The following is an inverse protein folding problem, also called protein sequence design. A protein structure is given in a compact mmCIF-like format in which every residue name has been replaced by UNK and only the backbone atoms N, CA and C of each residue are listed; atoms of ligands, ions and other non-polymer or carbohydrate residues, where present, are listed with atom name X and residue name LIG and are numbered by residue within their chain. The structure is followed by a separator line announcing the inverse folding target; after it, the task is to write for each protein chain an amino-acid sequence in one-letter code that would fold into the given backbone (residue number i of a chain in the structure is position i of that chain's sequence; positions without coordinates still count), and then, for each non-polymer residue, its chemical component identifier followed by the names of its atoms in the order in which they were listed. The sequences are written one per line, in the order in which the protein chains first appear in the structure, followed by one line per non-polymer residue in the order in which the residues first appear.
data_IF_337566479022
#
_entry.id   IF_337566479022
#
_cell.length_a   1.000
_cell.length_b   1.000
_cell.length_c   1.000
_cell.angle_alpha   90.00
_cell.angle_beta   90.00
_cell.angle_gamma   90.00
#
_symmetry.space_group_name_H-M   'P 1'
#
loop_
_entity.id
_entity.type
_entity.pdbx_description
1 polymer ?
2 polymer ?
3 water ?
#
# COMPACT_ATOMS: atom_id res chain seq x y z
N UNK A 27 16.45 16.23 1.03
CA UNK A 27 15.59 15.07 1.20
C UNK A 27 14.42 15.40 2.08
N UNK A 28 13.46 14.48 2.16
CA UNK A 28 12.26 14.64 2.98
C UNK A 28 12.26 13.77 4.23
N UNK A 29 13.36 13.06 4.44
CA UNK A 29 13.47 12.18 5.60
C UNK A 29 13.18 12.87 6.92
N UNK A 30 12.19 12.37 7.66
CA UNK A 30 11.96 12.88 8.99
C UNK A 30 10.75 13.80 9.05
N UNK A 31 10.32 14.27 7.89
CA UNK A 31 9.17 15.16 7.81
C UNK A 31 7.85 14.44 8.11
N UNK A 32 7.00 15.09 8.89
CA UNK A 32 5.65 14.59 9.15
C UNK A 32 4.78 14.78 7.94
N UNK A 33 3.97 13.78 7.65
CA UNK A 33 3.08 13.84 6.50
C UNK A 33 1.73 13.26 6.84
N UNK A 34 0.84 13.36 5.86
CA UNK A 34 -0.44 12.69 5.89
C UNK A 34 -0.52 11.95 4.58
N UNK A 35 -0.61 10.61 4.64
CA UNK A 35 -0.52 9.81 3.43
C UNK A 35 -1.62 8.77 3.25
N UNK A 36 -1.93 8.47 1.99
CA UNK A 36 -2.98 7.51 1.66
C UNK A 36 -2.58 6.08 2.03
N UNK A 37 -3.43 5.39 2.79
CA UNK A 37 -3.39 3.94 2.96
C UNK A 37 -4.25 3.35 1.87
N UNK A 38 -3.62 2.71 0.88
CA UNK A 38 -4.35 2.39 -0.33
C UNK A 38 -5.36 1.26 -0.19
N UNK A 39 -5.30 0.47 0.87
CA UNK A 39 -6.27 -0.61 0.97
C UNK A 39 -7.64 -0.07 1.33
N UNK A 40 -7.72 1.06 2.04
CA UNK A 40 -9.07 1.57 2.31
C UNK A 40 -9.34 2.97 1.75
N UNK A 41 -8.34 3.57 1.12
CA UNK A 41 -8.45 4.91 0.56
C UNK A 41 -8.36 6.09 1.52
N UNK A 42 -8.16 5.87 2.81
CA UNK A 42 -8.06 6.97 3.75
C UNK A 42 -6.62 7.46 3.91
N UNK A 43 -6.44 8.73 4.28
CA UNK A 43 -5.10 9.28 4.58
C UNK A 43 -4.89 9.37 6.08
N UNK A 44 -3.71 8.98 6.54
CA UNK A 44 -3.36 8.91 7.96
C UNK A 44 -2.04 9.62 8.22
N UNK A 45 -1.83 10.05 9.46
CA UNK A 45 -0.61 10.79 9.76
C UNK A 45 0.57 9.84 9.94
N UNK A 46 1.76 10.32 9.60
CA UNK A 46 2.98 9.55 9.79
C UNK A 46 4.21 10.35 9.40
N UNK A 47 5.33 9.64 9.23
CA UNK A 47 6.60 10.30 8.89
C UNK A 47 7.27 9.62 7.72
N UNK A 48 7.85 10.41 6.81
CA UNK A 48 8.74 9.86 5.80
C UNK A 48 10.04 9.42 6.47
N UNK A 49 10.50 8.19 6.21
CA UNK A 49 11.73 7.76 6.85
C UNK A 49 12.86 7.50 5.88
N UNK A 50 12.57 7.36 4.59
CA UNK A 50 13.63 7.21 3.60
C UNK A 50 13.10 7.47 2.19
N UNK A 51 13.93 8.07 1.35
CA UNK A 51 13.67 8.11 -0.08
C UNK A 51 14.10 6.79 -0.68
N UNK A 52 13.13 6.02 -1.17
CA UNK A 52 13.43 4.72 -1.72
C UNK A 52 13.39 4.71 -3.25
N UNK A 53 13.39 5.89 -3.86
CA UNK A 53 13.46 6.01 -5.30
C UNK A 53 12.20 5.55 -6.02
N UNK A 54 12.22 5.68 -7.34
CA UNK A 54 11.08 5.35 -8.21
C UNK A 54 9.81 6.13 -7.80
N UNK A 55 10.03 7.33 -7.29
CA UNK A 55 8.95 8.21 -6.89
C UNK A 55 8.23 7.78 -5.62
N UNK A 56 8.89 6.98 -4.80
CA UNK A 56 8.27 6.46 -3.58
C UNK A 56 9.07 6.80 -2.33
N UNK A 57 8.37 6.77 -1.19
CA UNK A 57 8.96 7.08 0.10
C UNK A 57 8.53 6.07 1.16
N UNK A 58 9.48 5.59 1.97
CA UNK A 58 9.12 4.74 3.08
C UNK A 58 8.41 5.56 4.14
N UNK A 59 7.21 5.11 4.52
CA UNK A 59 6.42 5.78 5.55
C UNK A 59 6.23 5.02 6.84
N UNK A 60 6.64 5.61 7.95
CA UNK A 60 6.25 5.05 9.22
C UNK A 60 5.00 5.81 9.63
N UNK A 61 3.86 5.14 9.55
CA UNK A 61 2.59 5.70 9.96
C UNK A 61 2.54 5.74 11.46
N UNK A 62 1.76 6.66 12.00
CA UNK A 62 1.71 6.84 13.44
C UNK A 62 1.19 5.62 14.18
N UNK A 63 0.51 4.71 13.48
CA UNK A 63 0.02 3.49 14.13
C UNK A 63 1.00 2.32 14.00
N UNK A 64 2.17 2.57 13.42
CA UNK A 64 3.22 1.56 13.46
C UNK A 64 3.48 0.85 12.15
N UNK A 65 2.54 0.91 11.22
CA UNK A 65 2.70 0.17 9.98
C UNK A 65 3.46 0.97 8.94
N UNK A 66 4.19 0.26 8.08
CA UNK A 66 4.99 0.91 7.04
C UNK A 66 4.53 0.56 5.65
N UNK A 67 4.80 1.45 4.69
CA UNK A 67 4.64 1.09 3.29
C UNK A 67 5.50 2.03 2.46
N UNK A 68 5.99 1.55 1.33
CA UNK A 68 6.67 2.45 0.40
C UNK A 68 5.60 3.07 -0.49
N UNK A 69 5.37 4.36 -0.29
CA UNK A 69 4.26 5.06 -0.92
C UNK A 69 4.72 6.08 -1.96
N UNK A 70 3.99 6.16 -3.06
CA UNK A 70 4.23 7.19 -4.06
C UNK A 70 4.04 8.59 -3.49
N UNK A 71 4.86 9.53 -3.96
CA UNK A 71 4.79 10.93 -3.55
C UNK A 71 3.43 11.54 -3.84
N UNK A 72 2.86 11.21 -4.98
CA UNK A 72 1.50 11.66 -5.32
C UNK A 72 0.44 11.31 -4.27
N UNK A 73 0.69 10.30 -3.44
CA UNK A 73 -0.25 9.90 -2.38
C UNK A 73 0.21 10.45 -1.01
N UNK A 74 1.26 11.25 -1.02
CA UNK A 74 1.72 11.85 0.21
C UNK A 74 1.43 13.33 0.25
N UNK A 75 0.83 13.77 1.35
CA UNK A 75 0.54 15.17 1.56
C UNK A 75 1.54 15.70 2.57
N UNK A 76 2.33 16.67 2.13
CA UNK A 76 3.33 17.25 2.98
C UNK A 76 2.73 18.44 3.76
N UNK A 77 2.00 18.16 4.82
CA UNK A 77 1.31 19.23 5.53
C UNK A 77 1.09 18.84 6.99
N UNK A 78 1.84 19.51 7.85
CA UNK A 78 1.82 19.30 9.28
C UNK A 78 1.88 20.66 9.96
N UNK A 79 0.83 21.05 10.69
CA UNK A 79 -0.42 20.31 10.86
C UNK A 79 -1.30 20.35 9.61
N UNK A 80 -2.40 19.63 9.68
CA UNK A 80 -3.42 19.77 8.67
C UNK A 80 -3.98 21.18 8.78
N UNK A 81 -4.01 21.94 7.67
CA UNK A 81 -4.33 23.38 7.73
C UNK A 81 -5.73 23.69 8.22
N UNK A 82 -5.85 24.87 8.80
CA UNK A 82 -7.14 25.40 9.16
C UNK A 82 -8.07 25.43 7.93
N UNK A 83 -9.36 25.21 8.22
CA UNK A 83 -10.46 25.18 7.24
C UNK A 83 -10.46 23.93 6.35
N UNK A 84 -9.56 23.00 6.62
CA UNK A 84 -9.53 21.75 5.89
C UNK A 84 -10.66 20.85 6.36
N UNK A 85 -11.44 20.33 5.42
CA UNK A 85 -12.43 19.32 5.75
C UNK A 85 -11.76 17.97 6.01
N UNK A 86 -11.96 17.42 7.20
CA UNK A 86 -11.32 16.17 7.58
C UNK A 86 -12.34 15.17 8.07
N UNK A 87 -11.83 14.04 8.56
CA UNK A 87 -12.68 13.03 9.14
C UNK A 87 -12.20 12.78 10.56
N UNK A 88 -13.07 12.99 11.53
CA UNK A 88 -12.67 12.94 12.94
C UNK A 88 -13.10 11.65 13.64
N UNK A 89 -12.17 11.05 14.37
CA UNK A 89 -12.40 9.80 15.04
C UNK A 89 -12.73 9.98 16.51
N UNK A 90 -13.33 8.98 17.10
CA UNK A 90 -13.75 9.09 18.47
C UNK A 90 -13.89 7.72 19.11
N UNK A 91 -13.64 7.63 20.41
CA UNK A 91 -13.81 6.37 21.12
C UNK A 91 -15.27 6.01 21.30
N UNK A 92 -16.16 6.99 21.36
CA UNK A 92 -17.53 6.73 21.77
C UNK A 92 -18.59 6.96 20.68
N UNK A 93 -18.22 7.60 19.58
CA UNK A 93 -19.16 7.81 18.48
C UNK A 93 -18.56 7.45 17.12
N UNK A 94 -19.42 7.10 16.17
CA UNK A 94 -19.00 6.68 14.84
C UNK A 94 -18.32 7.89 14.16
N UNK A 95 -17.48 7.66 13.18
CA UNK A 95 -16.69 8.78 12.65
C UNK A 95 -17.43 9.60 11.61
N UNK A 96 -17.03 10.87 11.48
CA UNK A 96 -17.61 11.72 10.48
C UNK A 96 -16.77 12.94 10.18
N UNK A 97 -17.27 13.71 9.22
CA UNK A 97 -16.53 14.80 8.63
C UNK A 97 -16.71 16.04 9.47
N UNK A 98 -15.64 16.81 9.60
CA UNK A 98 -15.71 18.10 10.24
C UNK A 98 -14.66 19.01 9.65
N UNK A 99 -14.60 20.24 10.18
CA UNK A 99 -13.67 21.21 9.63
C UNK A 99 -12.70 21.64 10.70
N UNK A 100 -11.41 21.64 10.35
CA UNK A 100 -10.38 22.09 11.27
C UNK A 100 -10.56 23.59 11.54
N UNK A 101 -10.64 23.96 12.81
CA UNK A 101 -10.80 25.37 13.18
C UNK A 101 -9.77 25.80 14.21
N UNK A 102 -8.91 24.86 14.62
CA UNK A 102 -7.87 25.20 15.59
C UNK A 102 -6.75 24.19 15.70
N UNK A 103 -5.59 24.65 16.19
CA UNK A 103 -4.48 23.76 16.55
C UNK A 103 -4.07 24.07 17.98
N UNK A 104 -3.38 23.13 18.62
CA UNK A 104 -2.90 23.33 19.98
C UNK A 104 -1.78 22.35 20.23
N UNK A 105 -0.67 22.84 20.77
CA UNK A 105 0.48 21.98 21.09
C UNK A 105 0.70 21.88 22.58
N UNK A 106 0.79 20.66 23.08
CA UNK A 106 0.92 20.41 24.53
C UNK A 106 1.84 19.26 24.83
N UNK A 107 2.91 19.57 25.57
CA UNK A 107 3.98 18.63 25.89
C UNK A 107 4.45 17.83 24.66
N UNK A 108 4.44 18.47 23.51
CA UNK A 108 5.00 17.89 22.32
C UNK A 108 4.00 17.13 21.46
N UNK A 109 2.71 17.27 21.77
CA UNK A 109 1.68 16.57 21.00
C UNK A 109 0.68 17.54 20.39
N UNK A 110 0.25 17.21 19.18
CA UNK A 110 -0.63 18.09 18.42
C UNK A 110 -2.10 17.71 18.65
N UNK A 111 -2.94 18.72 18.82
CA UNK A 111 -4.38 18.53 18.99
C UNK A 111 -5.11 19.38 17.99
N UNK A 112 -6.22 18.85 17.47
CA UNK A 112 -6.98 19.58 16.48
C UNK A 112 -8.30 19.96 17.08
N UNK A 113 -8.79 21.12 16.67
CA UNK A 113 -10.12 21.54 17.07
C UNK A 113 -10.97 21.43 15.82
N UNK A 114 -11.92 20.52 15.87
CA UNK A 114 -12.75 20.22 14.73
C UNK A 114 -14.15 20.64 15.05
N UNK A 115 -14.84 21.20 14.05
CA UNK A 115 -16.17 21.73 14.21
C UNK A 115 -17.16 20.95 13.34
N UNK A 116 -18.11 20.28 13.99
CA UNK A 116 -19.20 19.63 13.28
C UNK A 116 -20.53 20.22 13.66
N UNK A 117 -21.31 20.64 12.66
CA UNK A 117 -22.67 21.12 12.88
C UNK A 117 -22.75 22.23 13.93
N UNK A 118 -21.69 23.03 14.05
CA UNK A 118 -21.69 24.15 14.96
C UNK A 118 -20.70 24.01 16.10
N UNK A 119 -20.82 22.93 16.86
CA UNK A 119 -19.95 22.72 18.01
C UNK A 119 -18.55 22.31 17.60
N UNK A 120 -17.57 22.57 18.47
CA UNK A 120 -16.19 22.23 18.23
C UNK A 120 -15.71 21.30 19.29
N UNK A 121 -14.72 20.47 18.97
CA UNK A 121 -14.18 19.53 19.95
C UNK A 121 -12.74 19.26 19.62
N UNK A 122 -12.01 18.70 20.59
CA UNK A 122 -10.58 18.48 20.42
C UNK A 122 -10.29 17.02 20.12
N UNK A 123 -9.33 16.79 19.23
CA UNK A 123 -8.96 15.45 18.82
C UNK A 123 -7.45 15.31 18.78
N UNK A 124 -6.93 14.18 19.25
CA UNK A 124 -5.50 13.94 19.14
C UNK A 124 -5.17 13.81 17.67
N UNK A 125 -3.89 13.85 17.35
CA UNK A 125 -3.46 13.78 15.97
C UNK A 125 -3.96 12.50 15.31
N UNK A 126 -3.87 11.40 16.03
CA UNK A 126 -4.26 10.10 15.45
C UNK A 126 -5.76 9.97 15.30
N UNK A 127 -6.51 10.91 15.89
CA UNK A 127 -7.97 10.90 15.76
C UNK A 127 -8.42 11.71 14.52
N UNK A 128 -7.48 12.10 13.69
CA UNK A 128 -7.84 12.88 12.51
C UNK A 128 -7.27 12.26 11.27
N UNK A 129 -8.14 11.95 10.32
CA UNK A 129 -7.70 11.32 9.09
C UNK A 129 -8.45 12.00 7.99
N UNK A 130 -8.09 11.69 6.75
CA UNK A 130 -8.81 12.27 5.61
C UNK A 130 -9.46 11.16 4.80
N UNK A 131 -10.70 11.38 4.39
CA UNK A 131 -11.30 10.51 3.41
C UNK A 131 -10.50 10.57 2.10
N UNK A 132 -10.78 9.66 1.19
CA UNK A 132 -10.10 9.67 -0.09
C UNK A 132 -10.23 11.04 -0.77
N UNK A 133 -11.44 11.56 -0.83
CA UNK A 133 -11.65 12.84 -1.51
C UNK A 133 -11.07 14.00 -0.71
N UNK A 134 -11.13 13.90 0.62
CA UNK A 134 -10.58 14.98 1.45
C UNK A 134 -9.10 15.11 1.18
N UNK A 135 -8.40 13.98 1.05
CA UNK A 135 -6.98 13.99 0.73
C UNK A 135 -6.69 14.45 -0.71
N UNK A 136 -7.53 14.03 -1.65
CA UNK A 136 -7.29 14.34 -3.07
C UNK A 136 -7.40 15.85 -3.28
N UNK A 137 -8.20 16.51 -2.46
CA UNK A 137 -8.37 17.97 -2.50
C UNK A 137 -7.10 18.74 -2.14
N UNK A 138 -6.30 18.22 -1.23
CA UNK A 138 -5.10 18.94 -0.79
C UNK A 138 -3.91 18.60 -1.66
N UNK A 139 -4.14 17.76 -2.66
CA UNK A 139 -3.01 17.19 -3.37
C UNK A 139 -2.32 18.30 -4.16
N UNK A 140 -3.10 19.11 -4.84
CA UNK A 140 -2.54 20.14 -5.71
C UNK A 140 -1.65 21.09 -4.92
N UNK A 141 -2.01 21.37 -3.66
CA UNK A 141 -1.23 22.31 -2.88
C UNK A 141 -0.15 21.65 -2.01
N UNK A 142 -0.37 20.43 -1.56
CA UNK A 142 0.57 19.83 -0.62
C UNK A 142 1.14 18.48 -1.07
N UNK A 143 0.78 18.03 -2.27
CA UNK A 143 1.20 16.71 -2.71
C UNK A 143 2.65 16.63 -3.12
N UNK A 144 3.31 15.51 -2.81
CA UNK A 144 4.66 15.26 -3.30
C UNK A 144 4.65 14.70 -4.72
N UNK A 145 3.52 14.83 -5.40
CA UNK A 145 3.40 14.36 -6.77
C UNK A 145 2.06 14.77 -7.36
N UNK A 146 1.19 15.30 -6.65
N UNK B 27 5.72 -20.53 11.64
CA UNK B 27 5.38 -19.21 11.11
C UNK B 27 5.67 -19.12 9.61
N UNK B 28 5.28 -18.01 8.99
CA UNK B 28 5.46 -17.84 7.54
C UNK B 28 6.67 -16.97 7.17
N UNK B 29 7.42 -16.52 8.18
CA UNK B 29 8.61 -15.73 7.93
C UNK B 29 9.58 -16.49 7.02
N UNK B 30 9.88 -15.90 5.87
CA UNK B 30 10.85 -16.47 4.94
C UNK B 30 10.24 -17.09 3.68
N UNK B 31 8.94 -17.37 3.72
CA UNK B 31 8.27 -18.00 2.58
C UNK B 31 8.16 -17.07 1.39
N UNK B 32 8.37 -17.62 0.19
CA UNK B 32 8.11 -16.88 -1.04
C UNK B 32 6.61 -16.79 -1.25
N UNK B 33 6.14 -15.60 -1.65
CA UNK B 33 4.72 -15.45 -1.87
C UNK B 33 4.47 -14.62 -3.10
N UNK B 34 3.20 -14.49 -3.45
CA UNK B 34 2.81 -13.55 -4.47
C UNK B 34 1.73 -12.70 -3.81
N UNK B 35 2.00 -11.40 -3.68
CA UNK B 35 1.15 -10.53 -2.89
C UNK B 35 0.65 -9.28 -3.60
N UNK B 36 -0.55 -8.85 -3.22
CA UNK B 36 -1.19 -7.69 -3.84
C UNK B 36 -0.54 -6.37 -3.47
N UNK B 37 -0.21 -5.56 -4.47
CA UNK B 37 0.14 -4.15 -4.30
C UNK B 37 -1.15 -3.40 -4.35
N UNK B 38 -1.57 -2.87 -3.21
CA UNK B 38 -2.96 -2.45 -3.07
C UNK B 38 -3.26 -1.16 -3.88
N UNK B 39 -2.23 -0.44 -4.34
CA UNK B 39 -2.45 0.76 -5.16
C UNK B 39 -2.86 0.48 -6.59
N UNK B 40 -2.47 -0.67 -7.14
CA UNK B 40 -2.84 -0.97 -8.52
C UNK B 40 -3.55 -2.33 -8.70
N UNK B 41 -3.77 -3.05 -7.60
CA UNK B 41 -4.49 -4.31 -7.65
C UNK B 41 -3.72 -5.52 -8.20
N UNK B 42 -2.46 -5.34 -8.58
CA UNK B 42 -1.70 -6.48 -9.09
C UNK B 42 -0.96 -7.19 -7.97
N UNK B 43 -0.70 -8.47 -8.20
CA UNK B 43 0.07 -9.32 -7.29
C UNK B 43 1.51 -9.50 -7.79
N UNK B 44 2.47 -9.38 -6.88
CA UNK B 44 3.88 -9.39 -7.24
C UNK B 44 4.63 -10.38 -6.37
N UNK B 45 5.75 -10.89 -6.86
CA UNK B 45 6.49 -11.88 -6.10
C UNK B 45 7.32 -11.21 -5.03
N UNK B 46 7.50 -11.89 -3.91
CA UNK B 46 8.34 -11.39 -2.84
C UNK B 46 8.36 -12.40 -1.71
N UNK B 47 8.85 -11.98 -0.56
CA UNK B 47 8.94 -12.89 0.58
C UNK B 47 8.40 -12.20 1.82
N UNK B 48 7.72 -12.96 2.66
CA UNK B 48 7.34 -12.48 3.97
C UNK B 48 8.57 -12.32 4.86
N UNK B 49 8.70 -11.18 5.53
CA UNK B 49 9.86 -10.95 6.41
C UNK B 49 9.49 -10.78 7.88
N UNK B 50 8.20 -10.59 8.18
CA UNK B 50 7.77 -10.52 9.58
C UNK B 50 6.26 -10.58 9.72
N UNK B 51 5.79 -11.19 10.80
CA UNK B 51 4.39 -11.05 11.22
C UNK B 51 4.30 -9.76 12.04
N UNK B 52 3.62 -8.76 11.50
CA UNK B 52 3.54 -7.47 12.18
C UNK B 52 2.17 -7.23 12.80
N UNK B 53 1.37 -8.31 12.89
CA UNK B 53 0.05 -8.25 13.51
C UNK B 53 -1.01 -7.51 12.70
N UNK B 54 -2.23 -7.44 13.26
CA UNK B 54 -3.39 -6.86 12.58
C UNK B 54 -3.65 -7.57 11.26
N UNK B 55 -3.33 -8.86 11.23
CA UNK B 55 -3.58 -9.69 10.06
C UNK B 55 -2.66 -9.33 8.91
N UNK B 56 -1.55 -8.69 9.25
CA UNK B 56 -0.63 -8.21 8.22
C UNK B 56 0.75 -8.82 8.40
N UNK B 57 1.48 -8.82 7.28
CA UNK B 57 2.84 -9.34 7.22
C UNK B 57 3.69 -8.34 6.48
N UNK B 58 4.89 -8.07 6.97
CA UNK B 58 5.80 -7.22 6.24
C UNK B 58 6.27 -7.98 5.00
N UNK B 59 6.10 -7.37 3.84
CA UNK B 59 6.54 -7.99 2.61
C UNK B 59 7.66 -7.28 1.90
N UNK B 60 8.75 -8.01 1.69
CA UNK B 60 9.81 -7.55 0.83
C UNK B 60 9.57 -8.10 -0.56
N UNK B 61 9.10 -7.24 -1.45
CA UNK B 61 8.88 -7.62 -2.83
C UNK B 61 10.19 -7.76 -3.57
N UNK B 62 10.18 -8.56 -4.63
CA UNK B 62 11.39 -8.83 -5.36
C UNK B 62 11.95 -7.58 -6.04
N UNK B 63 11.12 -6.56 -6.22
CA UNK B 63 11.65 -5.37 -6.87
C UNK B 63 12.18 -4.35 -5.86
N UNK B 64 12.24 -4.73 -4.58
CA UNK B 64 12.95 -3.92 -3.61
C UNK B 64 12.10 -3.16 -2.61
N UNK B 65 10.83 -2.95 -2.94
CA UNK B 65 9.98 -2.16 -2.07
C UNK B 65 9.26 -3.02 -1.03
N UNK B 66 8.92 -2.40 0.09
CA UNK B 66 8.24 -3.09 1.19
C UNK B 66 6.84 -2.54 1.42
N UNK B 67 5.99 -3.39 1.96
CA UNK B 67 4.69 -2.99 2.48
C UNK B 67 4.20 -3.98 3.53
N UNK B 68 3.42 -3.49 4.49
CA UNK B 68 2.71 -4.37 5.42
C UNK B 68 1.40 -4.76 4.75
N UNK B 69 1.30 -6.02 4.34
CA UNK B 69 0.20 -6.49 3.50
C UNK B 69 -0.71 -7.41 4.27
N UNK B 70 -2.00 -7.27 4.06
CA UNK B 70 -2.99 -8.18 4.63
C UNK B 70 -2.80 -9.63 4.17
N UNK B 71 -3.02 -10.57 5.08
CA UNK B 71 -2.92 -11.98 4.77
C UNK B 71 -3.87 -12.37 3.66
N UNK B 72 -5.07 -11.80 3.70
CA UNK B 72 -6.07 -11.99 2.63
C UNK B 72 -5.52 -11.69 1.23
N UNK B 73 -4.48 -10.84 1.15
CA UNK B 73 -3.89 -10.41 -0.12
C UNK B 73 -2.59 -11.13 -0.46
N UNK B 74 -2.26 -12.16 0.32
CA UNK B 74 -1.05 -12.93 0.07
C UNK B 74 -1.35 -14.33 -0.48
N UNK B 75 -0.70 -14.68 -1.59
CA UNK B 75 -0.86 -16.00 -2.20
C UNK B 75 0.40 -16.79 -1.89
N UNK B 76 0.23 -17.88 -1.12
CA UNK B 76 1.38 -18.66 -0.67
C UNK B 76 1.63 -19.71 -1.73
N UNK B 77 2.31 -19.31 -2.78
CA UNK B 77 2.30 -20.07 -4.00
C UNK B 77 3.62 -19.85 -4.77
N UNK B 78 4.51 -20.84 -4.65
CA UNK B 78 5.83 -20.78 -5.26
C UNK B 78 6.26 -22.16 -5.78
N UNK B 79 6.41 -22.32 -7.09
CA UNK B 79 6.18 -21.32 -8.13
C UNK B 79 4.71 -21.13 -8.37
N UNK B 80 4.39 -20.16 -9.23
CA UNK B 80 3.05 -20.00 -9.77
C UNK B 80 2.81 -21.22 -10.63
N UNK B 81 1.68 -21.92 -10.39
CA UNK B 81 1.39 -23.24 -10.99
C UNK B 81 1.30 -23.20 -12.51
N UNK B 82 1.62 -24.33 -13.15
CA UNK B 82 1.41 -24.48 -14.59
C UNK B 82 -0.04 -24.20 -14.93
N UNK B 83 -0.28 -23.75 -16.16
CA UNK B 83 -1.63 -23.46 -16.68
C UNK B 83 -2.31 -22.25 -16.03
N UNK B 84 -1.59 -21.55 -15.17
CA UNK B 84 -2.14 -20.36 -14.55
C UNK B 84 -2.10 -19.19 -15.50
N UNK B 85 -3.23 -18.53 -15.70
CA UNK B 85 -3.25 -17.31 -16.51
C UNK B 85 -2.57 -16.16 -15.75
N UNK B 86 -1.53 -15.59 -16.35
CA UNK B 86 -0.74 -14.53 -15.71
C UNK B 86 -0.53 -13.29 -16.57
N UNK B 87 0.29 -12.36 -16.07
CA UNK B 87 0.66 -11.13 -16.79
C UNK B 87 2.19 -10.95 -16.82
N UNK B 88 2.76 -10.81 -18.02
CA UNK B 88 4.22 -10.79 -18.17
C UNK B 88 4.83 -9.42 -18.48
N UNK B 89 5.90 -9.08 -17.76
CA UNK B 89 6.63 -7.81 -17.90
C UNK B 89 7.95 -7.88 -18.69
N UNK B 90 8.50 -6.71 -18.97
CA UNK B 90 9.72 -6.58 -19.76
C UNK B 90 10.46 -5.26 -19.45
N UNK B 91 11.79 -5.30 -19.54
CA UNK B 91 12.62 -4.12 -19.32
C UNK B 91 12.49 -3.19 -20.51
N UNK B 92 12.17 -3.75 -21.67
CA UNK B 92 12.22 -3.01 -22.94
C UNK B 92 10.86 -2.88 -23.68
N UNK B 93 9.89 -3.73 -23.36
CA UNK B 93 8.57 -3.66 -24.01
C UNK B 93 7.38 -3.80 -23.06
N UNK B 94 6.23 -3.26 -23.47
CA UNK B 94 4.99 -3.26 -22.69
C UNK B 94 4.41 -4.67 -22.43
N UNK B 95 3.61 -4.79 -21.35
CA UNK B 95 3.10 -6.06 -20.82
C UNK B 95 1.76 -6.60 -21.37
N UNK B 96 1.55 -7.92 -21.22
CA UNK B 96 0.28 -8.59 -21.58
C UNK B 96 0.06 -9.98 -20.93
N UNK B 97 -1.12 -10.56 -21.21
CA UNK B 97 -1.59 -11.81 -20.59
C UNK B 97 -1.32 -13.11 -21.39
N UNK B 98 -0.89 -14.15 -20.68
CA UNK B 98 -0.67 -15.48 -21.25
C UNK B 98 -0.80 -16.57 -20.20
N UNK B 99 -0.45 -17.80 -20.58
CA UNK B 99 -0.56 -18.93 -19.67
C UNK B 99 0.78 -19.60 -19.39
N UNK B 100 1.04 -19.88 -18.11
CA UNK B 100 2.28 -20.55 -17.67
C UNK B 100 2.38 -21.97 -18.23
N UNK B 101 3.49 -22.25 -18.89
CA UNK B 101 3.64 -23.57 -19.50
C UNK B 101 4.96 -24.22 -19.11
N UNK B 102 5.80 -23.51 -18.35
CA UNK B 102 7.07 -24.09 -17.92
C UNK B 102 7.76 -23.42 -16.74
N UNK B 103 8.60 -24.19 -16.04
CA UNK B 103 9.48 -23.68 -15.00
C UNK B 103 10.92 -24.12 -15.26
N UNK B 104 11.88 -23.39 -14.70
CA UNK B 104 13.31 -23.74 -14.80
C UNK B 104 14.07 -23.03 -13.69
N UNK B 105 14.94 -23.76 -12.99
CA UNK B 105 15.79 -23.22 -11.93
C UNK B 105 17.28 -23.20 -12.31
N UNK B 106 17.90 -22.03 -12.16
CA UNK B 106 19.27 -21.84 -12.62
C UNK B 106 20.03 -20.99 -11.60
N UNK B 107 21.03 -21.62 -10.98
CA UNK B 107 21.80 -21.06 -9.86
C UNK B 107 20.92 -20.43 -8.78
N UNK B 108 19.74 -21.03 -8.59
CA UNK B 108 18.85 -20.68 -7.50
C UNK B 108 17.75 -19.69 -7.85
N UNK B 109 17.61 -19.42 -9.15
CA UNK B 109 16.64 -18.43 -9.56
C UNK B 109 15.61 -19.02 -10.52
N UNK B 110 14.37 -18.60 -10.36
CA UNK B 110 13.27 -19.17 -11.10
C UNK B 110 12.96 -18.41 -12.40
N UNK B 111 12.68 -19.14 -13.46
CA UNK B 111 12.28 -18.58 -14.73
C UNK B 111 10.98 -19.22 -15.19
N UNK B 112 10.10 -18.44 -15.81
CA UNK B 112 8.82 -18.98 -16.27
C UNK B 112 8.74 -18.99 -17.80
N UNK B 113 8.02 -19.96 -18.33
CA UNK B 113 7.75 -19.99 -19.76
C UNK B 113 6.26 -19.77 -20.00
N UNK B 114 5.91 -18.66 -20.63
CA UNK B 114 4.51 -18.32 -20.87
C UNK B 114 4.18 -18.33 -22.36
N UNK B 115 2.96 -18.77 -22.68
CA UNK B 115 2.49 -18.93 -24.05
C UNK B 115 1.34 -17.97 -24.36
N UNK B 116 1.59 -17.05 -25.29
CA UNK B 116 0.56 -16.13 -25.77
C UNK B 116 0.28 -16.38 -27.25
N UNK B 117 -0.99 -16.58 -27.57
CA UNK B 117 -1.48 -16.74 -28.95
C UNK B 117 -0.74 -17.81 -29.75
N UNK B 118 -0.22 -18.82 -29.05
CA UNK B 118 0.47 -19.91 -29.72
C UNK B 118 1.94 -19.98 -29.40
N UNK B 119 2.67 -18.89 -29.65
CA UNK B 119 4.11 -18.88 -29.42
C UNK B 119 4.40 -18.84 -27.93
N UNK B 120 5.58 -19.33 -27.54
CA UNK B 120 6.00 -19.31 -26.14
C UNK B 120 7.28 -18.52 -25.95
N UNK B 121 7.49 -17.99 -24.75
CA UNK B 121 8.69 -17.23 -24.42
C UNK B 121 8.99 -17.28 -22.93
N UNK B 122 10.23 -16.93 -22.57
CA UNK B 122 10.71 -17.03 -21.18
C UNK B 122 10.86 -15.70 -20.43
N UNK B 123 10.54 -15.72 -19.13
CA UNK B 123 10.60 -14.52 -18.28
C UNK B 123 11.21 -14.76 -16.88
N UNK B 124 11.97 -13.80 -16.37
CA UNK B 124 12.48 -13.89 -15.00
C UNK B 124 11.30 -13.87 -14.00
N UNK B 125 11.58 -14.22 -12.75
CA UNK B 125 10.52 -14.30 -11.74
C UNK B 125 9.82 -12.96 -11.54
N UNK B 126 10.60 -11.88 -11.55
CA UNK B 126 10.04 -10.54 -11.36
C UNK B 126 9.22 -10.04 -12.53
N UNK B 127 9.39 -10.68 -13.69
CA UNK B 127 8.69 -10.24 -14.89
C UNK B 127 7.33 -10.88 -15.03
N UNK B 128 6.90 -11.56 -13.96
CA UNK B 128 5.63 -12.24 -13.96
C UNK B 128 4.80 -11.76 -12.81
N UNK B 129 3.58 -11.31 -13.12
CA UNK B 129 2.70 -10.81 -12.07
C UNK B 129 1.28 -11.23 -12.36
N UNK B 130 0.38 -10.98 -11.41
CA UNK B 130 -1.02 -11.31 -11.59
C UNK B 130 -1.89 -10.06 -11.51
N UNK B 131 -2.78 -9.92 -12.49
CA UNK B 131 -3.84 -8.92 -12.42
C UNK B 131 -4.73 -9.25 -11.25
N UNK B 132 -5.59 -8.32 -10.87
CA UNK B 132 -6.52 -8.56 -9.78
C UNK B 132 -7.35 -9.82 -10.05
N UNK B 133 -7.85 -9.95 -11.27
CA UNK B 133 -8.69 -11.07 -11.62
C UNK B 133 -7.89 -12.38 -11.58
N UNK B 134 -6.65 -12.32 -12.04
CA UNK B 134 -5.80 -13.48 -12.06
C UNK B 134 -5.45 -13.97 -10.64
N UNK B 135 -5.17 -13.03 -9.75
CA UNK B 135 -4.85 -13.37 -8.38
C UNK B 135 -6.02 -13.99 -7.64
N UNK B 136 -7.22 -13.46 -7.89
CA UNK B 136 -8.42 -13.93 -7.20
C UNK B 136 -8.72 -15.39 -7.50
N UNK B 137 -8.34 -15.84 -8.69
CA UNK B 137 -8.56 -17.23 -9.08
C UNK B 137 -7.74 -18.18 -8.20
N UNK B 138 -6.57 -17.75 -7.78
CA UNK B 138 -5.71 -18.59 -6.94
C UNK B 138 -5.96 -18.44 -5.47
N UNK B 139 -6.93 -17.60 -5.06
CA UNK B 139 -7.03 -17.31 -3.64
C UNK B 139 -7.57 -18.48 -2.82
N UNK B 140 -8.60 -19.16 -3.30
CA UNK B 140 -9.19 -20.25 -2.54
C UNK B 140 -8.14 -21.31 -2.19
N UNK B 141 -7.23 -21.55 -3.11
CA UNK B 141 -6.25 -22.58 -2.92
C UNK B 141 -4.97 -22.10 -2.25
N UNK B 142 -4.59 -20.83 -2.47
CA UNK B 142 -3.30 -20.40 -1.98
C UNK B 142 -3.29 -19.16 -1.06
N UNK B 143 -4.46 -18.60 -0.73
CA UNK B 143 -4.49 -17.39 0.08
C UNK B 143 -4.23 -17.60 1.57
N UNK B 144 -3.50 -16.67 2.20
CA UNK B 144 -3.33 -16.64 3.66
C UNK B 144 -4.53 -16.02 4.36
N UNK B 145 -5.63 -15.91 3.64
CA UNK B 145 -6.85 -15.37 4.19
C UNK B 145 -7.92 -15.56 3.13
N UNK B 146 -9.08 -15.83 3.45
N UNK C 3 -7.81 4.04 21.16
CA UNK C 3 -8.28 3.41 19.93
C UNK C 3 -9.72 3.90 19.67
N UNK C 4 -9.97 4.24 18.42
CA UNK C 4 -11.17 4.93 18.04
C UNK C 4 -12.03 4.07 17.14
N UNK C 5 -13.32 4.36 17.09
CA UNK C 5 -14.13 3.76 16.06
C UNK C 5 -13.62 4.38 14.76
N UNK C 6 -13.23 3.54 13.82
CA UNK C 6 -12.55 4.05 12.65
C UNK C 6 -12.69 3.08 11.49
N UNK C 7 -12.41 3.56 10.28
CA UNK C 7 -12.58 2.64 9.16
C UNK C 7 -11.63 1.46 9.17
N UNK C 8 -12.16 0.35 8.69
CA UNK C 8 -11.48 -0.91 8.62
C UNK C 8 -10.17 -0.73 7.90
N UNK C 9 -9.14 -1.23 8.55
CA UNK C 9 -7.76 -1.21 8.08
C UNK C 9 -7.19 -2.62 8.33
N UNK D 4 12.35 -1.81 -15.80
CA UNK D 4 11.31 -2.73 -16.30
C UNK D 4 9.95 -2.05 -16.52
N UNK D 5 9.19 -2.51 -17.53
CA UNK D 5 7.80 -2.09 -17.79
C UNK D 5 6.80 -2.66 -16.78
N UNK D 6 5.88 -1.82 -16.29
CA UNK D 6 4.92 -2.28 -15.30
C UNK D 6 3.72 -1.34 -15.16
N UNK D 7 2.61 -1.85 -14.59
CA UNK D 7 1.51 -0.94 -14.30
C UNK D 7 2.04 0.08 -13.32
N UNK D 8 1.53 1.31 -13.33
CA UNK D 8 2.10 2.35 -12.50
C UNK D 8 2.22 1.89 -11.06
N UNK D 9 3.43 2.04 -10.53
CA UNK D 9 3.72 1.97 -9.09
C UNK D 9 5.12 2.54 -8.88
#
# INVERSE_FOLDING_TARGET
RSDSPEIPFQAAAGPSDGLDASSPGNSFVGLRVVAKWSSNGYFYSGKITRDVGAGKYKLLFDDGYECDVLGKDILLCDPIPLDTEVTALSEDEYFSAGVVKGHRKESGELYYSIEKEGQRKWYKRMAVILSLEQGNRLREQYGLGPYEAVTPLTKAADISLDNLVEGKRKRRSNVS
RSDSPEIPFQAAAGPSDGLDASSPGNSFVGLRVVAKWSSNGYFYSGKITRDVGAGKYKLLFDDGYECDVLGKDILLCDPIPLDTEVTALSEDEYFSAGVVKGHRKESGELYYSIEKEGQRKWYKRMAVILSLEQGNRLREQYGLGPYEAVTPLTKAADISLDNLVEGKRKRRSNVS
GNIYISPLKSPYKISEC
GNIYISPLKSPYKISEC
#
